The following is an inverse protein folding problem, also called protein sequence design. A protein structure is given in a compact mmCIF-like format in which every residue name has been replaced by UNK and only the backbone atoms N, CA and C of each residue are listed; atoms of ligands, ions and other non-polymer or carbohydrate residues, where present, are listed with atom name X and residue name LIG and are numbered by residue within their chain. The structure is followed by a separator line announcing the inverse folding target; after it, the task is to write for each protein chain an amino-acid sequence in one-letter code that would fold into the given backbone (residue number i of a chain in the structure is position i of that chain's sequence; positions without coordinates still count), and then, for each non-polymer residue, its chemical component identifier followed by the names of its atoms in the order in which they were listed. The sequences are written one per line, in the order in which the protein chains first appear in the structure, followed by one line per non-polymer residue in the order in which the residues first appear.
data_IF_800510754126
#
_entry.id   IF_800510754126
#
_cell.length_a   1.000
_cell.length_b   1.000
_cell.length_c   1.000
_cell.angle_alpha   90.00
_cell.angle_beta   90.00
_cell.angle_gamma   90.00
#
_symmetry.space_group_name_H-M   'P 1'
#
loop_
_entity.id
_entity.type
_entity.pdbx_description
1 polymer ?
#
# COMPACT_ATOMS: atom_id res chain seq x y z
N UNK A 1 40.50 27.91 -40.62
CA UNK A 1 39.28 28.17 -41.24
C UNK A 1 38.59 26.85 -41.07
N UNK A 2 37.85 26.06 -39.93
CA UNK A 2 37.44 25.31 -39.17
C UNK A 2 36.11 24.89 -39.81
N UNK A 3 36.49 23.93 -40.74
CA UNK A 3 34.52 23.23 -41.61
C UNK A 3 34.10 22.65 -40.55
N UNK A 4 33.17 23.14 -39.97
CA UNK A 4 32.39 22.19 -38.76
C UNK A 4 31.57 21.34 -39.72
N UNK A 5 31.79 20.11 -40.13
CA UNK A 5 31.39 18.54 -40.81
C UNK A 5 30.25 18.46 -40.14
N UNK A 6 28.75 18.87 -40.23
CA UNK A 6 27.23 18.27 -40.19
C UNK A 6 27.38 17.32 -40.25
N UNK A 7 27.67 16.42 -39.47
CA UNK A 7 27.63 14.73 -39.28
C UNK A 7 25.63 14.31 -38.94
N UNK A 8 25.16 13.66 -40.06
CA UNK A 8 24.02 13.11 -39.79
C UNK A 8 24.05 12.33 -38.08
N UNK A 9 23.03 12.31 -37.64
CA UNK A 9 22.06 11.28 -36.63
C UNK A 9 22.68 10.06 -36.51
N UNK A 10 22.93 9.23 -38.06
CA UNK A 10 22.67 7.85 -38.20
C UNK A 10 24.33 7.94 -38.09
N UNK A 11 25.36 8.95 -38.32
CA UNK A 11 26.45 8.66 -38.63
C UNK A 11 27.59 9.03 -37.37
N UNK A 12 26.63 9.99 -36.06
CA UNK A 12 27.29 9.97 -34.83
C UNK A 12 27.14 9.07 -33.98
N UNK A 13 25.89 8.01 -34.35
CA UNK A 13 25.59 6.74 -34.11
C UNK A 13 26.52 5.55 -33.92
N UNK A 14 27.38 5.70 -35.04
CA UNK A 14 28.00 4.39 -36.07
C UNK A 14 29.42 4.90 -34.97
N UNK A 15 29.88 5.63 -34.05
CA UNK A 15 31.16 6.41 -33.91
C UNK A 15 30.84 5.85 -32.03
N UNK A 16 29.63 5.29 -31.80
CA UNK A 16 29.65 5.39 -29.93
C UNK A 16 30.06 4.03 -29.99
N UNK A 17 31.13 3.90 -28.50
CA UNK A 17 31.88 3.05 -28.36
C UNK A 17 31.27 1.66 -28.08
N UNK A 18 30.92 0.12 -28.37
CA UNK A 18 30.29 -0.67 -28.18
C UNK A 18 30.07 -0.99 -26.80
N UNK A 19 31.47 -0.31 -26.00
CA UNK A 19 31.43 -0.63 -24.47
C UNK A 19 29.98 0.26 -23.59
N UNK A 20 29.22 1.23 -24.53
CA UNK A 20 28.10 1.69 -23.69
C UNK A 20 26.63 0.59 -23.75
N UNK A 21 26.66 -0.20 -24.48
CA UNK A 21 25.91 -1.48 -24.38
C UNK A 21 26.54 -2.60 -23.42
N UNK A 22 27.29 -2.49 -22.49
CA UNK A 22 27.89 -2.88 -21.19
C UNK A 22 26.10 -3.64 -21.10
N UNK A 23 25.80 -4.46 -21.21
CA UNK A 23 24.90 -5.14 -20.37
C UNK A 23 24.49 -4.81 -18.84
N UNK A 24 23.89 -4.18 -17.99
CA UNK A 24 23.39 -3.50 -16.93
C UNK A 24 22.35 -4.84 -16.75
N UNK A 25 23.07 -5.94 -15.72
CA UNK A 25 22.13 -7.01 -15.47
C UNK A 25 20.79 -6.09 -14.48
N UNK A 26 19.96 -5.52 -14.49
CA UNK A 26 19.13 -4.87 -12.71
C UNK A 26 18.93 -6.13 -12.36
N UNK A 27 19.74 -5.34 -10.67
CA UNK A 27 19.85 -6.10 -9.70
C UNK A 27 18.74 -7.09 -9.16
N UNK A 28 17.57 -7.12 -9.58
CA UNK A 28 16.37 -7.64 -9.33
C UNK A 28 16.32 -9.03 -9.64
N UNK A 29 16.90 -9.73 -10.35
CA UNK A 29 17.09 -11.12 -10.96
C UNK A 29 17.68 -12.19 -10.16
N UNK A 30 17.53 -11.75 -8.85
CA UNK A 30 18.62 -12.86 -7.76
C UNK A 30 17.37 -13.18 -6.98
N UNK A 31 16.37 -12.54 -6.47
CA UNK A 31 15.22 -12.51 -5.44
C UNK A 31 14.28 -13.64 -5.92
N UNK A 32 13.83 -14.41 -6.65
CA UNK A 32 13.28 -15.66 -6.38
C UNK A 32 13.89 -17.06 -5.24
N UNK A 33 13.53 -16.02 -4.27
CA UNK A 33 13.32 -17.15 -3.31
C UNK A 33 11.75 -17.88 -3.07
N UNK A 34 11.52 -18.83 -1.91
CA UNK A 34 10.46 -19.28 -2.51
C UNK A 34 9.18 -18.50 -1.91
N UNK A 35 8.51 -17.61 -2.40
CA UNK A 35 7.76 -16.68 -2.37
C UNK A 35 6.80 -17.33 -1.09
N UNK A 36 7.09 -17.49 0.35
CA UNK A 36 6.14 -18.06 1.34
C UNK A 36 4.86 -16.57 1.22
N UNK A 37 3.52 -17.54 0.64
CA UNK A 37 2.34 -16.76 0.68
C UNK A 37 2.35 -15.64 1.97
N UNK A 38 2.52 -14.34 1.88
CA UNK A 38 2.60 -13.18 2.92
C UNK A 38 0.44 -13.27 3.35
N UNK A 39 0.16 -13.98 3.80
CA UNK A 39 -1.68 -14.13 3.54
C UNK A 39 -2.18 -12.28 3.92
N UNK A 40 -3.19 -12.60 2.88
CA UNK A 40 -4.06 -11.18 2.82
C UNK A 40 -4.11 -10.47 3.87
N UNK A 41 -3.76 -9.13 4.52
CA UNK A 41 -3.61 -8.36 5.65
C UNK A 41 -5.24 -7.94 5.47
N UNK A 42 -5.56 -7.69 6.55
CA UNK A 42 -6.98 -6.95 6.61
C UNK A 42 -6.81 -6.03 8.07
N UNK A 43 -7.98 -4.81 8.28
CA UNK A 43 -7.85 -4.02 9.54
C UNK A 43 -8.58 -4.32 10.64
N UNK A 44 -8.28 -4.36 11.65
CA UNK A 44 -9.35 -5.12 12.40
C UNK A 44 -9.78 -4.06 13.36
N UNK A 45 -10.71 -3.56 13.74
CA UNK A 45 -11.38 -2.70 14.74
C UNK A 45 -11.19 -3.36 15.92
N UNK A 46 -10.47 -2.55 17.01
CA UNK A 46 -11.17 -2.90 18.23
C UNK A 46 -11.91 -2.20 19.12
N UNK A 47 -12.83 -2.72 19.74
CA UNK A 47 -13.93 -1.77 19.93
C UNK A 47 -13.89 -1.03 21.19
N UNK A 48 -13.13 -1.71 22.34
CA UNK A 48 -12.62 -1.06 23.49
C UNK A 48 -11.74 0.01 22.84
N UNK A 49 -11.19 0.49 22.29
CA UNK A 49 -10.54 1.39 22.29
C UNK A 49 -10.62 2.80 21.11
N UNK A 50 -11.97 2.19 20.42
CA UNK A 50 -12.38 3.21 19.08
C UNK A 50 -13.34 3.90 19.75
N UNK A 51 -13.40 5.80 19.05
CA UNK A 51 -13.88 6.70 19.75
C UNK A 51 -15.28 6.19 19.13
N UNK A 52 -15.79 5.83 18.18
CA UNK A 52 -17.11 5.60 17.44
C UNK A 52 -17.83 4.81 18.56
N UNK A 53 -17.37 3.90 18.88
CA UNK A 53 -18.06 2.57 20.14
C UNK A 53 -18.05 3.03 21.41
N UNK A 54 -17.23 4.37 21.82
CA UNK A 54 -17.17 5.00 23.16
C UNK A 54 -18.40 6.15 22.66
N UNK A 55 -18.02 7.75 23.15
CA UNK A 55 -18.97 8.49 23.14
C UNK A 55 -18.64 9.83 22.61
N UNK A 56 -18.11 9.24 21.57
CA UNK A 56 -16.94 10.25 20.50
C UNK A 56 -17.72 10.05 18.84
N UNK A 57 -18.16 11.46 18.47
CA UNK A 57 -18.75 11.24 16.42
C UNK A 57 -16.92 11.24 16.06
N UNK A 58 -16.76 9.75 15.50
CA UNK A 58 -15.26 9.59 14.75
C UNK A 58 -15.94 8.64 13.71
N UNK A 59 -15.19 9.44 12.52
CA UNK A 59 -15.47 8.71 11.18
C UNK A 59 -14.41 8.52 10.54
N UNK A 60 -12.78 8.62 10.92
CA UNK A 60 -11.90 9.34 10.33
C UNK A 60 -10.71 8.10 9.31
N UNK A 61 -11.55 6.66 9.65
CA UNK A 61 -10.82 5.38 9.53
C UNK A 61 -12.12 5.43 8.12
N UNK A 62 -13.52 5.21 8.16
CA UNK A 62 -13.92 5.56 7.46
C UNK A 62 -13.47 6.53 5.84
N UNK A 63 -13.18 7.74 6.55
CA UNK A 63 -12.87 8.77 5.08
C UNK A 63 -11.49 8.54 4.92
N UNK A 64 -10.51 7.93 5.50
CA UNK A 64 -9.07 7.68 4.86
C UNK A 64 -9.14 5.92 4.09
N UNK A 65 -10.32 5.39 4.10
CA UNK A 65 -10.24 4.64 3.74
C UNK A 65 -10.47 4.87 1.65
N UNK A 66 -9.79 4.21 0.89
CA UNK A 66 -9.96 4.07 -0.69
C UNK A 66 -10.92 3.26 -1.28
N UNK A 67 -11.33 2.43 -0.78
CA UNK A 67 -12.46 1.76 -0.55
C UNK A 67 -13.81 1.68 0.17
N UNK A 68 -14.13 2.86 0.65
CA UNK A 68 -15.26 3.11 1.54
C UNK A 68 -16.48 2.10 0.60
N UNK A 69 -17.80 2.07 1.50
CA UNK A 69 -18.96 1.08 1.46
C UNK A 69 -18.24 0.17 1.05
N UNK A 70 -17.19 -0.63 0.27
CA UNK A 70 -16.83 -1.72 0.09
C UNK A 70 -15.84 -2.51 1.35
N UNK A 71 -15.11 -1.56 1.69
CA UNK A 71 -14.07 -2.41 2.77
C UNK A 71 -14.52 -2.09 4.38
N UNK A 72 -15.19 -0.84 4.27
CA UNK A 72 -15.62 -0.02 5.59
C UNK A 72 -17.09 0.26 5.47
N UNK A 73 -17.83 -0.07 6.55
CA UNK A 73 -18.96 0.48 6.45
C UNK A 73 -19.49 0.83 7.31
N UNK A 74 -20.26 2.36 7.56
CA UNK A 74 -20.66 2.96 8.92
C UNK A 74 -22.21 2.42 9.42
N UNK A 75 -22.32 1.66 10.19
CA UNK A 75 -23.64 1.60 10.79
C UNK A 75 -23.72 2.30 12.54
N UNK A 76 -24.97 2.79 12.49
CA UNK A 76 -25.28 3.79 13.19
C UNK A 76 -24.06 4.77 13.76
N UNK A 77 -23.08 4.97 13.10
CA UNK A 77 -21.96 5.86 13.53
C UNK A 77 -20.69 5.37 13.81
N UNK A 78 -21.23 4.03 13.84
CA UNK A 78 -19.90 2.68 13.91
C UNK A 78 -19.36 1.74 13.24
N UNK A 79 -17.65 2.29 13.03
CA UNK A 79 -17.34 1.69 11.82
C UNK A 79 -17.08 -0.28 11.31
N UNK A 80 -17.52 -0.56 10.64
CA UNK A 80 -17.53 -2.27 10.48
C UNK A 80 -16.36 -2.43 9.23
N UNK A 81 -15.53 -3.31 9.64
CA UNK A 81 -14.62 -3.74 8.65
C UNK A 81 -15.48 -5.10 7.58
N UNK A 82 -15.47 -5.17 6.12
CA UNK A 82 -15.58 -6.08 5.36
C UNK A 82 -14.28 -6.50 5.10
N UNK A 83 -13.89 -7.85 5.81
CA UNK A 83 -13.12 -8.27 5.22
C UNK A 83 -12.86 -8.65 3.82
N UNK A 84 -13.80 -8.91 2.78
CA UNK A 84 -14.15 -9.72 1.57
C UNK A 84 -13.70 -8.21 0.53
N UNK A 85 -14.30 -6.77 1.27
CA UNK A 85 -14.07 -5.54 0.47
C UNK A 85 -12.35 -4.95 0.73
N UNK A 86 -11.76 -5.63 2.18
CA UNK A 86 -10.83 -5.03 2.59
C UNK A 86 -9.24 -5.13 2.04
N UNK A 87 -8.63 -4.55 0.98
CA UNK A 87 -7.43 -5.15 0.39
C UNK A 87 -5.66 -5.06 1.37
N UNK A 88 -6.01 -4.72 2.73
CA UNK A 88 -4.72 -4.70 3.68
C UNK A 88 -4.30 -3.28 3.68
N UNK A 89 -4.25 -2.51 2.63
CA UNK A 89 -4.00 -0.86 2.51
C UNK A 89 -3.08 -0.08 3.75
N UNK A 90 -4.02 0.08 4.83
CA UNK A 90 -3.24 0.15 5.93
C UNK A 90 -4.20 1.56 6.79
N UNK A 91 -4.27 2.24 5.30
CA UNK A 91 -4.59 3.89 5.68
C UNK A 91 -5.41 4.00 6.85
N UNK A 92 -6.89 3.21 6.93
CA UNK A 92 -7.38 3.32 8.35
C UNK A 92 -6.76 3.23 9.66
N UNK A 93 -5.89 2.45 9.66
CA UNK A 93 -4.95 2.50 10.90
C UNK A 93 -4.18 3.55 10.99
N UNK A 94 -3.94 4.12 9.93
CA UNK A 94 -2.64 5.21 10.30
C UNK A 94 -3.52 6.34 10.45
N UNK A 95 -4.72 7.00 10.33
CA UNK A 95 -5.84 7.74 10.16
C UNK A 95 -5.97 7.66 12.04
N UNK A 96 -6.09 6.48 12.05
CA UNK A 96 -6.78 6.34 13.40
C UNK A 96 -5.56 6.50 14.60
N UNK A 97 -4.37 6.74 13.92
CA UNK A 97 -3.31 7.39 15.13
C UNK A 97 -3.16 8.74 15.35
N UNK A 98 -3.51 9.62 14.25
CA UNK A 98 -3.79 10.86 14.33
C UNK A 98 -4.74 11.14 15.49
N UNK A 99 -5.65 10.72 15.44
CA UNK A 99 -6.45 11.17 17.05
C UNK A 99 -6.84 10.18 17.82
N UNK A 100 -6.21 9.42 17.77
CA UNK A 100 -6.20 8.22 18.98
C UNK A 100 -5.35 7.91 19.56
N UNK A 101 -4.83 8.17 20.58
CA UNK A 101 -3.60 7.95 21.76
C UNK A 101 -3.45 6.36 21.93
N UNK A 102 -4.34 5.48 21.67
CA UNK A 102 -4.54 3.87 22.14
C UNK A 102 -4.93 3.06 20.68
N UNK A 103 -4.59 3.50 19.26
CA UNK A 103 -5.31 3.52 17.94
C UNK A 103 -6.39 2.44 17.62
N UNK A 104 -7.33 1.91 17.83
CA UNK A 104 -8.19 1.02 17.88
C UNK A 104 -8.29 0.69 16.53
N UNK A 105 -7.58 0.60 15.62
CA UNK A 105 -7.85 -0.32 14.12
C UNK A 105 -6.11 -0.94 14.33
N UNK A 106 -5.79 -2.00 13.58
CA UNK A 106 -4.54 -2.52 13.16
C UNK A 106 -3.97 -3.67 11.99
N UNK A 107 -3.74 -4.03 11.01
CA UNK A 107 -3.70 -5.09 10.04
C UNK A 107 -3.52 -6.21 10.87
N UNK A 108 -4.27 -6.74 10.32
CA UNK A 108 -4.25 -8.61 11.07
C UNK A 108 -4.27 -9.42 9.71
N UNK A 109 -3.34 -10.71 9.80
CA UNK A 109 -3.74 -11.69 8.59
C UNK A 109 -5.21 -12.21 8.42
N UNK A 110 -5.67 -12.01 7.19
CA UNK A 110 -7.13 -12.74 7.21
C UNK A 110 -7.61 -14.22 7.77
N UNK A 111 -6.52 -15.08 7.59
CA UNK A 111 -6.57 -16.33 8.01
C UNK A 111 -6.38 -16.26 9.33
N UNK A 112 -6.19 -15.22 10.48
CA UNK A 112 -6.36 -14.89 12.03
C UNK A 112 -7.91 -14.11 12.51
N UNK A 113 -8.89 -13.97 11.42
CA UNK A 113 -10.19 -13.27 11.91
C UNK A 113 -11.26 -14.32 12.77
N UNK A 114 -11.13 -15.54 12.50
CA UNK A 114 -12.01 -17.24 12.72
C UNK A 114 -11.51 -17.05 14.53
N UNK A 115 -11.40 -15.72 15.75
CA UNK A 115 -10.72 -16.28 16.80
C UNK A 115 -11.45 -15.43 17.65
N UNK A 116 -12.59 -15.22 17.88
CA UNK A 116 -12.82 -13.97 18.57
C UNK A 116 -14.63 -15.07 19.29
N UNK A 117 -14.16 -15.67 20.07
CA UNK A 117 -15.39 -16.01 20.94
C UNK A 117 -15.98 -15.70 21.99
#
# INVERSE_FOLDING_TARGET
MNTEANISRADFLKKIPFMLFRKIKPHWEESAAPQQSMGALIARVDISRCLAWGQMECQLCYLACPLRDKAIEMREHKPFIIAAGCDGCGMCVDACKTINNTPALDRVPSSGLERGK
#
